data_IF_764754360137
#
_entry.id   IF_764754360137
#
_cell.length_a   1.000
_cell.length_b   1.000
_cell.length_c   1.000
_cell.angle_alpha   90.00
_cell.angle_beta   90.00
_cell.angle_gamma   90.00
#
_symmetry.space_group_name_H-M   'P 1'
#
loop_
_entity.id
_entity.type
_entity.pdbx_description
1 polymer ?
#
# COMPACT_ATOMS: atom_id res chain seq x y z
N UNK A 1 15.40 -17.58 -11.35
CA UNK A 1 15.30 -17.83 -12.94
C UNK A 1 14.11 -18.06 -13.13
N UNK A 2 13.30 -19.37 -12.67
CA UNK A 2 11.84 -19.43 -12.71
C UNK A 2 11.00 -18.30 -12.28
N UNK A 3 11.20 -17.22 -10.80
CA UNK A 3 10.52 -15.94 -10.93
C UNK A 3 10.57 -15.50 -11.91
N UNK A 4 11.47 -15.28 -13.05
CA UNK A 4 11.84 -14.35 -13.78
C UNK A 4 11.22 -14.82 -15.17
N UNK A 5 10.82 -16.36 -15.27
CA UNK A 5 9.63 -16.49 -16.32
C UNK A 5 8.42 -16.57 -16.15
N UNK A 6 8.03 -16.27 -14.70
CA UNK A 6 7.04 -16.23 -14.25
C UNK A 6 6.49 -14.46 -14.40
N UNK A 7 7.56 -13.81 -13.94
CA UNK A 7 7.20 -12.35 -13.85
C UNK A 7 7.10 -11.92 -15.71
N UNK A 8 7.96 -12.83 -16.62
CA UNK A 8 7.42 -12.42 -18.07
C UNK A 8 6.14 -12.86 -19.01
N UNK A 9 5.65 -13.78 -17.95
CA UNK A 9 4.71 -14.26 -17.97
C UNK A 9 3.39 -13.42 -17.74
N UNK A 10 3.27 -12.85 -16.53
CA UNK A 10 2.35 -12.33 -16.50
C UNK A 10 2.50 -10.10 -17.30
N UNK A 11 3.46 -9.97 -17.06
CA UNK A 11 4.18 -8.88 -17.87
C UNK A 11 3.42 -9.00 -19.69
N UNK A 12 3.48 -9.94 -19.89
CA UNK A 12 2.84 -10.71 -21.55
C UNK A 12 1.61 -11.86 -21.36
N UNK A 13 0.96 -11.41 -20.31
CA UNK A 13 -0.29 -12.47 -19.84
C UNK A 13 -1.13 -12.25 -21.10
N UNK A 14 -1.72 -11.29 -21.64
CA UNK A 14 -2.80 -11.51 -22.57
C UNK A 14 -2.34 -11.39 -24.27
N UNK A 15 -0.51 -11.20 -24.34
CA UNK A 15 -0.58 -12.09 -25.43
C UNK A 15 -0.16 -13.62 -25.34
N UNK A 16 0.06 -13.74 -24.59
CA UNK A 16 0.64 -15.32 -24.23
C UNK A 16 -0.90 -16.29 -23.86
N UNK A 17 -1.57 -15.60 -23.77
CA UNK A 17 -3.01 -16.51 -23.23
C UNK A 17 -4.29 -16.24 -24.43
N UNK A 18 -4.49 -15.00 -24.79
CA UNK A 18 -5.06 -14.57 -25.72
C UNK A 18 -4.72 -14.15 -27.46
N UNK A 19 -3.29 -13.95 -27.29
CA UNK A 19 -3.16 -13.44 -28.75
C UNK A 19 -3.31 -12.04 -28.10
N UNK A 20 -3.64 -11.04 -26.91
CA UNK A 20 -4.02 -9.95 -27.16
C UNK A 20 -2.80 -9.14 -26.40
N UNK A 21 -2.22 -8.33 -27.28
CA UNK A 21 -1.27 -7.47 -26.91
C UNK A 21 -2.18 -6.17 -25.69
N UNK A 22 -2.92 -5.49 -25.98
CA UNK A 22 -3.97 -4.73 -25.51
C UNK A 22 -4.48 -5.29 -23.62
N UNK A 23 -3.87 -6.52 -23.26
CA UNK A 23 -4.37 -7.33 -21.92
C UNK A 23 -3.01 -7.78 -21.35
N UNK A 24 -2.26 -6.66 -21.79
CA UNK A 24 -1.17 -7.19 -20.59
C UNK A 24 -1.12 -5.92 -19.18
N UNK A 25 -0.21 -7.01 -18.25
CA UNK A 25 -0.22 -5.95 -17.06
C UNK A 25 1.39 -4.97 -17.21
N UNK A 26 1.03 -3.54 -16.79
CA UNK A 26 1.90 -2.47 -16.93
C UNK A 26 3.21 -2.22 -15.82
N UNK A 27 2.55 -3.18 -14.74
CA UNK A 27 3.44 -2.98 -13.34
C UNK A 27 3.16 -4.18 -12.74
N UNK A 28 3.82 -4.45 -11.35
CA UNK A 28 3.88 -5.31 -10.44
C UNK A 28 3.57 -4.74 -9.18
N UNK A 29 3.09 -5.63 -8.12
CA UNK A 29 3.03 -5.42 -6.76
C UNK A 29 4.18 -6.47 -6.12
N UNK A 30 5.70 -6.46 -5.70
CA UNK A 30 6.33 -7.62 -4.92
C UNK A 30 5.96 -7.36 -3.94
N UNK A 31 5.38 -8.47 -3.86
CA UNK A 31 4.68 -9.35 -1.80
C UNK A 31 5.66 -9.53 -1.20
N UNK A 32 5.72 -9.02 0.36
CA UNK A 32 6.18 -10.09 1.11
C UNK A 32 7.75 -9.53 0.96
N UNK A 33 8.02 -8.44 0.58
CA UNK A 33 9.42 -8.18 0.35
C UNK A 33 10.50 -8.38 1.62
N UNK A 34 10.37 -7.99 2.49
CA UNK A 34 10.89 -8.61 3.81
C UNK A 34 11.36 -10.04 4.36
N UNK A 35 10.32 -10.78 3.29
CA UNK A 35 10.28 -12.39 3.79
C UNK A 35 11.18 -13.80 2.45
N UNK A 36 11.72 -12.61 1.52
CA UNK A 36 12.32 -12.56 0.83
C UNK A 36 13.57 -12.72 0.24
N UNK A 37 14.61 -13.36 -0.60
CA UNK A 37 16.07 -12.93 -1.12
C UNK A 37 15.59 -11.32 -1.54
N UNK A 38 16.77 -10.42 -1.52
CA UNK A 38 16.18 -8.76 -2.05
C UNK A 38 16.99 -9.21 -3.13
N UNK A 39 17.05 -10.41 -3.60
CA UNK A 39 18.06 -10.35 -5.41
C UNK A 39 16.42 -10.05 -6.11
N UNK A 40 15.45 -10.70 -5.44
CA UNK A 40 14.58 -10.95 -6.61
C UNK A 40 14.23 -9.28 -7.05
N UNK A 41 14.43 -8.34 -6.22
CA UNK A 41 14.41 -6.42 -6.72
C UNK A 41 14.91 -6.10 -7.79
N UNK A 42 16.68 -6.68 -7.61
CA UNK A 42 17.71 -6.33 -9.26
C UNK A 42 16.73 -7.59 -9.68
N UNK A 43 16.90 -8.62 -10.27
CA UNK A 43 15.88 -9.60 -10.99
C UNK A 43 15.04 -8.88 -11.77
N UNK A 44 13.80 -8.26 -11.02
CA UNK A 44 12.84 -7.52 -11.53
C UNK A 44 13.51 -5.92 -12.19
N UNK A 45 14.31 -5.51 -11.28
CA UNK A 45 14.97 -4.36 -12.12
C UNK A 45 15.40 -4.61 -13.65
N UNK A 46 16.12 -5.67 -13.82
CA UNK A 46 16.56 -5.89 -14.63
C UNK A 46 15.90 -5.84 -15.97
N UNK A 47 14.93 -6.88 -15.69
CA UNK A 47 14.00 -7.41 -16.58
C UNK A 47 12.92 -5.66 -17.33
N UNK A 48 12.96 -4.96 -16.25
CA UNK A 48 12.10 -4.21 -16.91
C UNK A 48 12.89 -3.12 -17.58
N UNK A 49 14.54 -2.61 -17.14
CA UNK A 49 15.04 -1.74 -17.80
C UNK A 49 15.33 -2.70 -19.40
N UNK A 50 15.16 -3.90 -19.31
CA UNK A 50 15.72 -4.90 -20.65
C UNK A 50 14.73 -4.05 -21.13
N UNK A 51 13.48 -4.41 -21.23
CA UNK A 51 12.09 -4.41 -22.06
C UNK A 51 11.56 -2.72 -22.20
N UNK A 52 11.92 -2.26 -21.35
CA UNK A 52 11.21 -1.10 -21.50
C UNK A 52 12.05 0.62 -21.15
N UNK A 53 13.14 0.11 -20.48
CA UNK A 53 14.23 0.76 -20.36
C UNK A 53 13.88 1.91 -19.61
N UNK A 54 13.49 1.96 -18.29
CA UNK A 54 12.96 2.36 -17.21
C UNK A 54 13.77 3.37 -17.15
N UNK A 55 15.35 3.37 -16.60
CA UNK A 55 16.13 4.50 -16.21
C UNK A 55 16.29 5.46 -17.44
N UNK A 56 15.78 5.42 -18.23
CA UNK A 56 16.27 6.66 -19.63
C UNK A 56 15.59 7.72 -19.21
N UNK A 57 14.16 7.98 -18.94
CA UNK A 57 13.41 9.41 -18.31
C UNK A 57 12.21 9.03 -18.02
N UNK A 58 11.97 9.95 -16.75
CA UNK A 58 10.41 9.75 -16.19
C UNK A 58 9.15 9.19 -16.98
N UNK A 59 9.51 9.80 -18.18
CA UNK A 59 8.32 9.64 -19.42
C UNK A 59 8.14 7.98 -19.55
N UNK A 60 9.57 7.55 -19.47
CA UNK A 60 9.58 5.71 -19.71
C UNK A 60 8.77 5.22 -18.33
N UNK A 61 9.66 5.66 -17.31
CA UNK A 61 9.31 4.93 -15.79
C UNK A 61 8.15 5.04 -15.51
N UNK A 62 7.59 6.05 -15.49
CA UNK A 62 6.17 6.21 -15.32
C UNK A 62 4.99 5.49 -15.98
N UNK A 63 5.25 4.74 -17.04
CA UNK A 63 4.38 3.60 -18.05
C UNK A 63 4.08 3.30 -17.37
N UNK A 64 5.51 2.19 -16.33
CA UNK A 64 5.60 1.08 -15.96
C UNK A 64 5.17 1.46 -14.37
N UNK A 65 4.59 1.90 -13.35
CA UNK A 65 4.46 2.22 -12.10
C UNK A 65 4.61 0.44 -11.08
N UNK A 66 5.61 0.39 -11.02
CA UNK A 66 5.78 -0.58 -9.66
C UNK A 66 5.74 -0.11 -8.57
N UNK A 67 5.32 -0.96 -7.68
CA UNK A 67 5.72 -1.17 -6.44
C UNK A 67 5.81 -1.82 -5.13
N UNK A 68 6.37 -1.79 -3.98
CA UNK A 68 7.05 -2.94 -2.62
C UNK A 68 5.68 -2.68 -2.17
N UNK A 69 5.64 -4.19 -1.04
CA UNK A 69 5.54 -4.19 0.30
C UNK A 69 6.52 -4.47 0.72
N UNK A 70 7.02 -3.53 1.14
CA UNK A 70 8.46 -3.28 2.06
C UNK A 70 8.27 -2.74 3.80
N UNK A 71 8.07 -3.25 4.20
CA UNK A 71 7.36 -3.19 5.90
C UNK A 71 8.90 -2.92 6.72
N UNK A 72 9.99 -2.90 6.14
CA UNK A 72 11.42 -2.47 6.91
C UNK A 72 11.53 -1.17 6.82
N UNK A 73 11.18 -0.57 7.79
CA UNK A 73 12.00 0.80 7.64
C UNK A 73 13.12 1.92 7.31
N UNK A 74 14.08 0.47 7.06
CA UNK A 74 15.27 0.79 6.62
C UNK A 74 15.56 0.38 5.23
N UNK A 75 14.88 0.28 4.70
CA UNK A 75 14.02 -0.63 3.03
C UNK A 75 14.03 0.86 2.08
N UNK A 76 13.58 2.02 2.22
CA UNK A 76 13.96 2.70 1.34
C UNK A 76 15.12 3.30 0.89
N UNK A 77 16.11 3.14 1.56
CA UNK A 77 17.47 3.71 1.63
C UNK A 77 18.06 2.53 0.36
N UNK A 78 18.12 1.42 0.78
CA UNK A 78 18.44 0.45 -0.24
C UNK A 78 17.65 0.49 -1.15
N UNK A 79 16.31 0.69 -1.80
CA UNK A 79 15.65 0.60 -2.46
C UNK A 79 16.03 1.65 -3.89
N UNK A 80 16.56 3.33 -2.74
CA UNK A 80 16.88 4.20 -3.75
C UNK A 80 18.33 4.06 -3.95
N UNK A 81 19.33 3.15 -3.51
CA UNK A 81 20.38 2.73 -3.93
C UNK A 81 20.46 1.64 -5.33
N UNK A 82 19.72 0.89 -5.08
CA UNK A 82 19.58 0.12 -6.78
C UNK A 82 18.55 0.75 -7.42
N UNK A 83 18.13 2.26 -7.66
CA UNK A 83 17.85 3.23 -8.57
C UNK A 83 16.41 3.14 -8.44
N UNK A 84 15.54 2.59 -7.53
CA UNK A 84 14.58 3.10 -7.49
C UNK A 84 13.49 2.31 -8.45
N UNK A 85 13.65 1.20 -8.66
CA UNK A 85 12.88 0.38 -9.62
C UNK A 85 11.45 -0.10 -9.58
N UNK A 86 11.65 -0.40 -8.10
CA UNK A 86 10.27 0.26 -7.45
C UNK A 86 9.77 0.52 -6.78
N UNK A 87 8.84 1.07 -6.05
CA UNK A 87 8.27 2.69 -5.59
C UNK A 87 7.85 1.97 -3.76
N UNK A 88 9.01 2.09 -3.19
CA UNK A 88 8.79 1.85 -1.36
C UNK A 88 7.35 2.61 -0.90
N UNK A 89 7.25 1.82 0.03
CA UNK A 89 6.10 2.49 0.79
C UNK A 89 6.66 3.19 1.89
N UNK A 90 5.75 4.72 2.09
CA UNK A 90 6.21 5.53 3.28
C UNK A 90 5.19 4.93 4.60
N UNK A 91 6.22 3.61 5.47
CA UNK A 91 5.89 3.24 6.24
C UNK A 91 5.62 4.32 7.84
N UNK A 92 6.66 5.20 7.68
CA UNK A 92 6.50 6.05 8.34
C UNK A 92 5.30 7.31 8.67
N UNK A 93 4.98 7.59 7.35
CA UNK A 93 4.06 8.66 7.08
C UNK A 93 2.62 8.04 7.91
N UNK A 94 2.56 6.54 6.99
CA UNK A 94 1.15 5.84 7.39
C UNK A 94 1.06 5.72 9.02
N UNK A 95 2.20 5.64 10.09
CA UNK A 95 2.06 5.84 11.17
C UNK A 95 2.18 6.86 11.35
N UNK A 96 1.98 8.20 10.86
CA UNK A 96 2.22 9.36 11.28
C UNK A 96 0.27 9.52 11.23
N UNK A 97 0.01 9.33 10.58
CA UNK A 97 -1.40 9.19 9.93
C UNK A 97 -2.24 8.05 10.99
N UNK A 98 -1.73 6.79 11.41
CA UNK A 98 -2.52 6.25 12.66
C UNK A 98 -2.38 7.03 13.60
N UNK A 99 -1.04 7.50 13.89
CA UNK A 99 -1.06 7.61 15.79
C UNK A 99 -1.48 9.10 16.12
N UNK A 100 -2.00 10.01 14.51
CA UNK A 100 -2.61 11.06 15.15
C UNK A 100 -3.99 11.61 14.37
N UNK A 101 -4.32 10.53 13.80
CA UNK A 101 -6.04 11.04 13.24
C UNK A 101 -6.84 9.79 13.24
N UNK A 102 -6.34 8.36 12.69
CA UNK A 102 -7.17 7.01 12.93
C UNK A 102 -7.07 6.33 14.13
N UNK A 103 -7.00 6.69 15.44
CA UNK A 103 -7.28 6.28 16.78
C UNK A 103 -8.29 6.72 17.01
N UNK A 104 -8.86 6.72 18.53
CA UNK A 104 -9.88 6.72 19.51
C UNK A 104 -9.57 8.05 19.79
N UNK A 105 -10.20 9.39 20.08
CA UNK A 105 -10.22 10.96 20.60
C UNK A 105 -8.89 10.95 21.77
N UNK A 106 -9.11 9.59 22.84
CA UNK A 106 -7.93 9.78 23.79
C UNK A 106 -6.54 8.98 23.35
N UNK A 107 -6.54 8.52 21.93
CA UNK A 107 -5.39 8.11 21.89
C UNK A 107 -4.86 8.70 20.50
N UNK A 108 -5.41 9.47 20.44
CA UNK A 108 -4.62 10.73 18.92
C UNK A 108 -3.69 11.36 19.68
N UNK A 109 -1.94 11.79 19.08
CA UNK A 109 -0.87 12.16 19.42
C UNK A 109 -1.06 13.66 18.49
N UNK A 110 0.00 14.39 19.03
CA UNK A 110 0.07 16.25 18.17
C UNK A 110 -0.34 15.37 16.86
N UNK A 111 -0.69 16.49 15.84
CA UNK A 111 -0.61 16.48 14.61
C UNK A 111 0.73 17.14 13.86
N UNK A 112 1.68 17.33 14.37
CA UNK A 112 2.91 17.54 13.98
C UNK A 112 3.57 16.64 13.96
N UNK A 113 3.61 15.25 13.60
CA UNK A 113 3.93 14.14 13.39
C UNK A 113 3.72 13.85 11.60
N UNK A 114 2.86 14.32 11.72
CA UNK A 114 2.34 14.40 10.22
C UNK A 114 3.08 15.44 9.13
N UNK A 115 3.88 16.18 9.99
CA UNK A 115 4.72 17.03 9.16
C UNK A 115 6.23 16.20 8.88
N UNK A 116 7.03 15.74 9.69
CA UNK A 116 8.26 15.12 10.08
C UNK A 116 8.39 13.72 10.26
N UNK A 117 7.73 12.90 10.18
CA UNK A 117 7.45 11.72 10.51
C UNK A 117 6.82 11.09 9.13
N UNK A 118 7.99 10.89 7.96
CA UNK A 118 7.57 10.71 6.53
C UNK A 118 9.38 10.40 5.97
N UNK A 119 9.10 9.60 4.89
CA UNK A 119 10.29 9.88 3.77
C UNK A 119 10.49 11.37 3.51
N UNK A 120 9.68 12.50 3.49
CA UNK A 120 9.56 13.71 3.16
C UNK A 120 9.30 14.96 4.23
N UNK A 121 9.51 15.39 4.67
CA UNK A 121 9.79 16.81 5.23
C UNK A 121 8.91 17.59 4.89
N UNK A 122 7.76 17.80 5.64
CA UNK A 122 6.54 18.57 4.49
C UNK A 122 6.18 19.88 4.85
N UNK A 123 7.22 20.27 5.89
CA UNK A 123 6.99 21.68 6.45
C UNK A 123 7.36 23.26 5.29
N UNK A 124 8.23 22.73 4.14
CA UNK A 124 8.12 23.52 3.14
C UNK A 124 8.74 22.61 2.10
N UNK A 125 8.21 22.25 1.59
CA UNK A 125 8.29 21.10 0.30
C UNK A 125 8.30 21.68 -1.00
N UNK A 126 9.29 22.46 -1.29
CA UNK A 126 9.69 23.30 -2.40
C UNK A 126 10.31 23.18 -3.52
N UNK A 127 11.04 21.59 -3.39
CA UNK A 127 11.88 21.40 -4.56
C UNK A 127 10.93 19.75 -5.30
N UNK A 128 11.72 19.23 -6.39
CA UNK A 128 11.61 18.36 -6.95
C UNK A 128 12.79 17.56 -7.11
N UNK A 129 12.72 15.82 -7.14
CA UNK A 129 13.53 15.12 -7.55
C UNK A 129 14.80 14.98 -6.49
N UNK A 130 14.19 15.82 -5.28
CA UNK A 130 15.36 15.73 -3.97
C UNK A 130 15.18 14.59 -2.73
N UNK A 131 13.55 13.67 -3.07
CA UNK A 131 13.40 13.00 -1.97
C UNK A 131 13.16 11.52 -2.60
N UNK A 132 13.22 10.26 -1.60
CA UNK A 132 13.24 8.85 -1.88
C UNK A 132 11.71 8.87 -2.99
N UNK A 133 11.46 8.83 -3.89
CA UNK A 133 9.44 8.69 -4.48
C UNK A 133 9.73 7.26 -3.94
N UNK A 134 7.97 7.30 -3.13
CA UNK A 134 7.03 6.31 -2.80
C UNK A 134 5.89 6.53 -2.66
N UNK A 135 5.17 4.88 -3.03
CA UNK A 135 3.77 5.45 -2.70
C UNK A 135 3.18 5.52 -1.01
N UNK A 136 2.14 5.83 -0.77
CA UNK A 136 1.34 5.82 0.53
C UNK A 136 0.13 5.29 0.54
N UNK A 137 -0.60 5.06 1.66
CA UNK A 137 -1.96 4.60 1.29
C UNK A 137 -2.48 4.78 2.90
N UNK A 138 -3.89 4.44 3.40
CA UNK A 138 -4.66 4.85 5.07
C UNK A 138 -4.57 3.67 5.27
N UNK A 139 -5.22 2.59 4.24
CA UNK A 139 -5.12 1.11 4.49
C UNK A 139 -4.85 0.04 3.58
N UNK A 140 -5.09 -1.32 3.50
CA UNK A 140 -4.42 -1.89 2.79
C UNK A 140 -5.66 -3.73 2.72
N UNK A 141 -5.87 -4.31 2.02
CA UNK A 141 -6.36 -5.64 2.56
C UNK A 141 -6.14 -6.16 3.50
N UNK A 142 -5.03 -6.32 4.18
CA UNK A 142 -4.02 -7.12 5.08
C UNK A 142 -3.70 -5.91 6.23
N UNK A 143 -3.41 -4.56 5.65
CA UNK A 143 -2.96 -3.19 6.81
C UNK A 143 -4.84 -2.74 7.28
N UNK A 144 -5.29 -2.79 8.45
CA UNK A 144 -5.74 -2.11 9.04
C UNK A 144 -7.50 -2.87 8.18
N UNK A 145 -7.76 -3.57 7.91
CA UNK A 145 -8.56 -4.64 7.46
C UNK A 145 -9.12 -5.99 8.02
N UNK A 146 -8.47 -6.68 7.30
CA UNK A 146 -8.23 -8.28 7.32
C UNK A 146 -8.29 -8.64 8.90
N UNK A 147 -7.61 -7.84 9.66
CA UNK A 147 -7.51 -8.68 11.65
C UNK A 147 -8.82 -7.86 12.02
N UNK A 148 -9.32 -6.52 12.12
CA UNK A 148 -10.36 -6.04 12.37
C UNK A 148 -11.85 -6.77 11.90
N UNK A 149 -11.81 -7.16 10.42
CA UNK A 149 -12.65 -7.49 9.97
C UNK A 149 -12.87 -9.02 10.78
N UNK A 150 -11.83 -9.53 10.95
CA UNK A 150 -11.62 -11.09 11.73
C UNK A 150 -12.30 -11.13 13.16
N UNK A 151 -11.88 -9.72 13.84
CA UNK A 151 -12.49 -9.44 14.82
C UNK A 151 -13.92 -9.07 15.48
N UNK A 152 -14.45 -8.71 14.11
CA UNK A 152 -15.63 -8.24 14.13
C UNK A 152 -16.41 -9.56 14.10
N UNK A 153 -16.15 -10.83 13.14
CA UNK A 153 -16.30 -11.93 13.11
C UNK A 153 -16.44 -12.34 14.37
N UNK A 154 -15.53 -13.23 14.74
CA UNK A 154 -15.79 -13.38 16.18
C UNK A 154 -16.11 -12.78 17.06
N UNK A 155 -16.52 -11.36 17.31
CA UNK A 155 -17.29 -10.39 18.39
C UNK A 155 -18.78 -11.56 17.62
N UNK A 156 -19.15 -11.24 16.30
CA UNK A 156 -20.20 -11.28 15.99
C UNK A 156 -20.88 -12.98 16.45
N UNK A 157 -20.55 -13.97 16.32
CA UNK A 157 -20.31 -15.32 16.19
C UNK A 157 -20.01 -16.02 17.96
N UNK A 158 -19.40 -15.46 18.37
CA UNK A 158 -18.34 -16.10 18.93
C UNK A 158 -17.49 -17.32 19.12
N UNK A 159 -17.05 -17.60 17.47
CA UNK A 159 -16.30 -18.46 17.47
C UNK A 159 -14.79 -18.08 17.66
N UNK A 160 -13.77 -18.78 17.44
CA UNK A 160 -12.66 -18.61 17.53
C UNK A 160 -11.87 -17.63 16.54
N UNK A 161 -10.75 -16.92 16.69
CA UNK A 161 -10.16 -15.89 16.01
C UNK A 161 -9.95 -16.38 14.55
N UNK A 162 -10.48 -16.17 13.31
CA UNK A 162 -10.19 -16.60 11.87
C UNK A 162 -11.05 -17.78 11.67
N UNK A 163 -11.47 -18.15 12.45
CA UNK A 163 -12.72 -19.21 12.03
C UNK A 163 -13.75 -18.75 11.47
N UNK A 164 -14.28 -18.98 10.19
CA UNK A 164 -15.88 -18.71 9.70
C UNK A 164 -16.29 -19.49 8.40
N UNK A 165 -17.27 -19.53 8.32
CA UNK A 165 -18.14 -19.94 7.06
C UNK A 165 -18.88 -18.40 6.58
N UNK A 166 -19.09 -18.74 5.19
CA UNK A 166 -19.57 -17.46 4.74
C UNK A 166 -20.87 -16.38 5.32
N UNK A 167 -21.67 -17.61 6.32
CA UNK A 167 -22.80 -17.14 6.79
C UNK A 167 -22.32 -16.42 8.31
N UNK A 168 -20.82 -16.86 9.12
CA UNK A 168 -20.24 -16.19 9.93
C UNK A 168 -19.88 -14.64 9.76
N UNK A 169 -19.22 -14.86 8.16
CA UNK A 169 -18.23 -13.95 7.45
C UNK A 169 -19.49 -12.54 7.36
N UNK A 170 -20.85 -12.86 6.84
CA UNK A 170 -21.73 -11.70 6.28
C UNK A 170 -22.57 -11.29 7.83
N UNK A 171 -22.42 -11.70 8.66
CA UNK A 171 -22.93 -11.37 10.18
C UNK A 171 -21.53 -10.96 10.49
N UNK A 172 -20.50 -11.06 10.62
CA UNK A 172 -19.50 -9.96 11.35
C UNK A 172 -19.55 -9.07 10.14
N UNK A 173 -19.83 -9.10 9.03
CA UNK A 173 -19.52 -7.56 8.23
C UNK A 173 -20.83 -6.60 8.33
N UNK A 174 -21.61 -7.07 8.79
CA UNK A 174 -22.96 -6.43 9.20
C UNK A 174 -22.52 -5.52 10.36
N UNK A 175 -21.90 -6.30 11.80
CA UNK A 175 -21.61 -5.71 13.13
C UNK A 175 -20.08 -4.58 12.30
N UNK A 176 -19.43 -4.91 11.52
CA UNK A 176 -17.92 -4.40 11.31
C UNK A 176 -18.87 -2.94 10.68
N UNK A 177 -19.63 -2.80 9.60
CA UNK A 177 -20.58 -1.48 8.83
C UNK A 177 -21.25 -0.80 10.17
N UNK A 178 -21.68 -1.28 10.83
CA UNK A 178 -23.01 -0.49 12.17
C UNK A 178 -21.54 -0.03 12.50
N UNK A 179 -20.33 -0.79 12.77
CA UNK A 179 -19.08 -0.10 13.53
C UNK A 179 -18.34 1.25 12.73
N UNK A 180 -18.13 0.90 11.74
CA UNK A 180 -17.86 1.81 10.73
C UNK A 180 -18.90 3.04 10.69
N UNK A 181 -19.57 3.01 10.78
CA UNK A 181 -21.43 3.94 10.76
C UNK A 181 -21.14 4.51 12.08
N UNK A 182 -20.79 4.00 13.07
CA UNK A 182 -20.90 4.75 14.93
C UNK A 182 -19.75 6.05 14.59
N UNK A 183 -20.11 6.60 15.78
CA UNK A 183 -18.77 7.87 16.38
C UNK A 183 -18.05 7.23 17.24
N UNK A 184 -18.64 5.99 18.37
CA UNK A 184 -17.18 5.46 18.76
C UNK A 184 -16.88 3.85 17.87
N UNK A 185 -15.95 3.65 17.36
CA UNK A 185 -15.56 2.55 16.87
C UNK A 185 -14.61 1.98 17.58
N UNK A 186 -14.99 0.01 17.46
CA UNK A 186 -14.15 -0.63 17.94
C UNK A 186 -12.71 -1.05 16.74
N UNK A 187 -13.37 -1.18 15.68
CA UNK A 187 -12.89 -2.38 14.60
C UNK A 187 -12.40 -1.32 13.29
N UNK A 188 -13.28 0.15 13.42
CA UNK A 188 -12.92 0.82 12.40
C UNK A 188 -11.63 2.50 12.62
N UNK A 189 -11.05 2.63 11.44
CA UNK A 189 -10.39 3.59 11.71
C UNK A 189 -11.42 4.90 12.11
N UNK A 190 -11.13 5.60 12.78
CA UNK A 190 -11.07 6.85 13.13
C UNK A 190 -10.89 8.29 11.91
N UNK A 191 -11.48 9.48 11.55
CA UNK A 191 -10.97 10.30 10.67
C UNK A 191 -10.85 9.85 9.77
N UNK A 192 -11.35 8.71 8.95
CA UNK A 192 -11.36 8.66 7.36
C UNK A 192 -11.40 9.62 6.27
N UNK A 193 -12.03 10.66 6.48
CA UNK A 193 -11.68 12.15 6.09
C UNK A 193 -10.44 12.77 6.04
N UNK A 194 -10.39 13.01 6.99
CA UNK A 194 -8.66 13.78 7.48
C UNK A 194 -7.80 12.61 6.86
N UNK A 195 -8.05 11.48 6.86
CA UNK A 195 -6.50 10.49 6.75
C UNK A 195 -6.66 10.72 5.27
N UNK A 196 -8.13 10.64 4.37
CA UNK A 196 -7.28 10.40 3.04
C UNK A 196 -7.22 11.91 2.31
N UNK A 197 -7.63 13.21 3.08
CA UNK A 197 -7.36 14.84 2.89
C UNK A 197 -5.99 14.57 2.53
N UNK A 198 -5.18 13.92 4.01
CA UNK A 198 -3.43 14.27 4.31
C UNK A 198 -3.13 13.23 2.90
N UNK A 199 -3.63 11.96 2.70
CA UNK A 199 -3.31 11.18 1.75
C UNK A 199 -3.23 11.84 0.48
N UNK A 200 -4.26 12.94 -0.24
CA UNK A 200 -4.56 12.91 -1.21
C UNK A 200 -4.11 14.52 -1.23
N UNK A 201 -3.47 15.04 -0.39
CA UNK A 201 -3.19 16.55 -0.92
C UNK A 201 -1.55 16.70 -0.58
N UNK A 202 -0.74 15.49 -0.28
CA UNK A 202 0.75 15.86 -0.07
C UNK A 202 1.18 15.66 -1.36
N UNK A 203 2.88 16.52 -0.84
CA UNK A 203 3.17 16.25 -2.07
C UNK A 203 4.60 15.55 -2.16
N UNK A 204 4.78 15.03 -3.00
CA UNK A 204 6.08 13.80 -3.54
C UNK A 204 5.69 12.28 -2.71
N UNK A 205 4.46 11.46 -3.17
CA UNK A 205 4.05 10.38 -2.65
C UNK A 205 2.48 10.50 -3.73
N UNK A 206 2.78 8.58 -4.31
CA UNK A 206 1.39 8.17 -4.89
C UNK A 206 0.38 8.06 -3.99
N UNK A 207 -0.75 8.32 -3.94
CA UNK A 207 -1.59 7.86 -3.06
C UNK A 207 -2.04 6.59 -3.77
N UNK A 208 -2.35 5.50 -2.66
CA UNK A 208 -2.75 4.30 -3.56
C UNK A 208 -4.12 4.52 -2.49
N UNK A 209 -5.50 4.18 -2.99
CA UNK A 209 -6.75 4.43 -2.45
C UNK A 209 -6.99 2.96 -2.04
N UNK A 210 -7.29 2.62 -0.92
CA UNK A 210 -8.36 1.17 -0.88
C UNK A 210 -9.74 1.16 -1.08
N UNK A 211 -9.74 -0.33 -2.10
CA UNK A 211 -11.30 0.03 -2.39
C UNK A 211 -12.21 -0.29 -1.22
N UNK A 212 -11.74 -1.06 0.06
CA UNK A 212 -12.75 -1.25 0.66
C UNK A 212 -13.17 0.52 1.60
N UNK A 213 -12.81 1.36 1.48
CA UNK A 213 -12.90 3.06 1.89
C UNK A 213 -13.39 3.93 1.01
N UNK A 214 -13.68 3.26 -0.35
CA UNK A 214 -14.79 3.75 -0.98
C UNK A 214 -16.41 3.33 -0.72
N UNK A 215 -17.31 4.22 -0.51
CA UNK A 215 -18.73 3.67 -0.57
C UNK A 215 -19.15 3.02 -1.61
N UNK A 216 -19.63 2.09 -1.72
CA UNK A 216 -20.94 1.86 -2.53
C UNK A 216 -22.30 1.72 -1.91
#
# INVERSE_FOLDING_TARGET
AEELNWLYYLMNFGTITGNNPEANFDGIRVDAVDNVDVDLLSIARDYFNAAYNMEQSDANANKHINILEDWGWDDPAYVNKIGNPQLTMDDRLRNAIMDTLSGAPDKNQALNKLITQSLVNRANDNTENAVIPSYNFVRAHDSNAQDQIRQAIQAATGKPYGEFNLDDEKKGMEAYINDQNSTNKKWNLYNMPSAYTILLTNKDSVPNVYYGDLRA
#
